data_IF_164002691257
#
_entry.id   IF_164002691257
#
_cell.length_a   1.000
_cell.length_b   1.000
_cell.length_c   1.000
_cell.angle_alpha   90.00
_cell.angle_beta   90.00
_cell.angle_gamma   90.00
#
_symmetry.space_group_name_H-M   'P 1'
#
loop_
_entity.id
_entity.type
_entity.pdbx_description
1 polymer ?
#
# COMPACT_ATOMS: atom_id res chain seq x y z
N UNK A 1 -0.03 4.54 18.44
CA UNK A 1 0.85 3.99 17.31
C UNK A 1 1.52 4.83 17.00
N UNK A 2 2.82 3.57 16.42
CA UNK A 2 4.33 4.46 15.93
C UNK A 2 4.63 4.56 14.66
N UNK A 3 4.67 5.53 13.68
CA UNK A 3 5.15 5.10 12.46
C UNK A 3 6.50 5.64 12.44
N UNK A 4 6.99 4.32 11.62
CA UNK A 4 8.63 4.37 11.19
C UNK A 4 8.98 4.16 10.23
N UNK A 5 10.19 4.32 9.81
CA UNK A 5 10.94 3.61 8.08
C UNK A 5 11.34 2.27 8.71
N UNK A 6 11.08 1.46 8.19
CA UNK A 6 11.17 0.20 8.33
C UNK A 6 12.64 -0.20 7.29
N UNK A 7 13.64 -0.74 7.86
CA UNK A 7 15.15 -1.71 7.67
C UNK A 7 15.18 -3.17 7.41
N UNK A 8 16.08 -3.61 6.53
CA UNK A 8 15.62 -4.69 6.42
C UNK A 8 15.64 -5.86 7.41
N UNK A 9 16.17 -5.61 8.47
CA UNK A 9 16.43 -6.54 9.99
C UNK A 9 14.92 -6.68 9.90
N UNK A 10 13.86 -5.18 9.83
CA UNK A 10 12.60 -5.21 10.54
C UNK A 10 11.49 -6.27 9.98
N UNK A 11 12.33 -6.74 8.46
CA UNK A 11 11.68 -7.44 7.36
C UNK A 11 11.42 -9.04 8.36
N UNK A 12 12.57 -9.79 8.88
CA UNK A 12 12.50 -10.42 9.52
C UNK A 12 11.93 -10.78 10.87
N UNK A 13 11.96 -9.87 11.57
CA UNK A 13 11.43 -9.60 12.76
C UNK A 13 9.86 -9.68 12.82
N UNK A 14 9.63 -8.32 11.29
CA UNK A 14 7.51 -9.14 11.28
C UNK A 14 7.07 -9.45 10.07
N UNK A 15 8.35 -10.73 10.10
CA UNK A 15 7.41 -11.43 8.57
C UNK A 15 6.32 -12.22 9.03
N UNK A 16 5.49 -12.47 10.02
CA UNK A 16 4.33 -13.34 10.20
C UNK A 16 3.57 -12.04 9.52
N UNK A 17 3.64 -10.85 10.21
CA UNK A 17 2.63 -9.90 10.11
C UNK A 17 2.68 -9.75 8.56
N UNK A 18 3.47 -9.24 7.90
CA UNK A 18 3.95 -9.03 6.33
C UNK A 18 2.94 -9.95 5.73
N UNK A 19 3.32 -11.10 6.23
CA UNK A 19 2.34 -11.96 5.33
C UNK A 19 1.26 -12.02 5.36
N UNK A 20 0.70 -11.93 6.98
CA UNK A 20 -0.89 -11.78 7.08
C UNK A 20 -1.59 -10.58 6.12
N UNK A 21 -1.27 -9.78 6.14
CA UNK A 21 -1.51 -8.58 5.38
C UNK A 21 -1.29 -9.03 3.87
N UNK A 22 -0.48 -9.52 3.23
CA UNK A 22 -0.92 -9.81 1.64
C UNK A 22 -1.79 -10.96 1.63
N UNK A 23 -1.78 -12.00 2.71
CA UNK A 23 -3.47 -12.82 2.45
C UNK A 23 -4.59 -11.84 2.82
N UNK A 24 -4.40 -11.01 3.24
CA UNK A 24 -5.64 -9.87 3.58
C UNK A 24 -6.02 -8.74 1.84
N UNK A 25 -4.62 -8.40 1.80
CA UNK A 25 -4.70 -7.81 0.15
C UNK A 25 -4.97 -8.87 -1.11
N UNK A 26 -5.25 -10.16 -0.68
CA UNK A 26 -5.08 -11.22 -1.67
C UNK A 26 -6.53 -11.12 -1.91
N UNK A 27 -7.79 -11.18 -1.03
CA UNK A 27 -9.24 -10.99 -1.42
C UNK A 27 -9.69 -10.22 -2.08
N UNK A 28 -8.78 -9.40 -2.68
CA UNK A 28 -8.92 -8.01 -3.84
C UNK A 28 -8.70 -8.67 -5.18
N UNK A 29 -7.45 -9.33 -5.28
CA UNK A 29 -6.75 -9.74 -6.20
C UNK A 29 -7.27 -11.23 -6.77
N UNK A 30 -7.24 -11.98 -7.78
CA UNK A 30 -6.78 -13.46 -7.77
C UNK A 30 -5.93 -13.47 -7.44
N UNK A 31 -5.05 -13.31 -6.69
CA UNK A 31 -3.89 -13.45 -6.11
C UNK A 31 -3.79 -14.71 -5.30
N UNK A 32 -5.05 -15.70 -5.22
CA UNK A 32 -5.12 -17.14 -4.68
C UNK A 32 -4.66 -18.33 -6.09
N UNK A 33 -4.48 -17.19 -7.00
CA UNK A 33 -3.54 -18.23 -8.11
C UNK A 33 -1.79 -17.85 -7.84
N UNK A 34 -2.03 -16.21 -7.60
CA UNK A 34 -0.48 -15.92 -7.03
C UNK A 34 0.31 -16.35 -6.22
N UNK A 35 -0.58 -16.57 -5.00
CA UNK A 35 -0.34 -17.35 -3.54
C UNK A 35 -0.25 -18.57 -3.87
N UNK A 36 -0.89 -19.34 -4.77
CA UNK A 36 -0.31 -21.01 -5.44
C UNK A 36 0.95 -20.94 -6.16
N UNK A 37 1.18 -20.09 -6.84
CA UNK A 37 2.66 -20.12 -7.66
C UNK A 37 3.33 -19.50 -7.21
N UNK A 38 3.07 -18.29 -6.11
CA UNK A 38 4.66 -17.43 -5.58
C UNK A 38 5.04 -18.11 -3.90
N UNK A 39 6.20 -18.39 -4.06
CA UNK A 39 6.62 -18.68 -2.78
C UNK A 39 6.09 -17.70 -1.50
N UNK A 40 6.01 -17.78 -0.27
CA UNK A 40 5.86 -16.93 0.57
C UNK A 40 7.14 -15.98 0.97
N UNK A 41 8.40 -16.38 0.54
CA UNK A 41 9.64 -15.69 0.28
C UNK A 41 9.79 -14.43 -0.73
N UNK A 42 9.01 -14.92 -1.69
CA UNK A 42 8.88 -14.00 -2.55
C UNK A 42 7.87 -12.11 -2.32
N UNK A 43 7.23 -12.67 -1.24
CA UNK A 43 6.68 -11.70 -0.72
C UNK A 43 7.74 -10.85 0.07
N UNK A 44 8.49 -10.97 0.69
CA UNK A 44 9.37 -10.76 1.30
C UNK A 44 10.62 -9.58 0.68
N UNK A 45 10.97 -10.70 -0.72
CA UNK A 45 11.77 -10.29 -1.44
C UNK A 45 11.05 -8.80 -1.87
N UNK A 46 9.99 -9.18 -2.56
CA UNK A 46 9.13 -8.11 -3.14
C UNK A 46 9.23 -6.37 -2.10
N UNK A 47 8.64 -6.79 -0.97
CA UNK A 47 8.88 -6.04 0.20
C UNK A 47 10.18 -5.69 0.31
N UNK A 48 11.53 -5.98 0.31
CA UNK A 48 12.97 -5.97 0.34
C UNK A 48 13.18 -4.95 -0.84
N UNK A 49 13.07 -4.92 -1.77
CA UNK A 49 13.12 -4.70 -2.87
C UNK A 49 12.53 -3.13 -3.03
N UNK A 50 11.64 -2.73 -1.86
CA UNK A 50 11.66 -1.12 -1.71
C UNK A 50 12.51 -0.81 -0.45
N UNK A 51 12.63 -1.78 0.54
CA UNK A 51 12.97 -0.98 1.86
C UNK A 51 14.87 -0.55 1.06
N UNK A 52 15.16 -1.72 0.70
CA UNK A 52 16.40 -1.86 -0.38
C UNK A 52 16.87 -0.36 -1.46
N UNK A 53 15.65 -0.24 -1.91
CA UNK A 53 15.31 0.90 -3.50
C UNK A 53 15.94 2.22 -2.92
N UNK A 54 16.53 2.69 -3.90
CA UNK A 54 17.03 4.36 -3.48
C UNK A 54 15.82 4.95 -4.14
N UNK A 55 15.04 4.49 -4.79
CA UNK A 55 13.73 5.20 -5.60
C UNK A 55 12.41 5.10 -4.65
N UNK A 56 12.58 4.05 -3.05
CA UNK A 56 11.57 4.02 -2.70
C UNK A 56 11.73 3.98 -1.28
N UNK A 57 10.59 4.02 -0.40
CA UNK A 57 10.58 4.54 1.10
C UNK A 57 9.64 3.39 1.68
N UNK A 58 9.82 2.30 2.66
CA UNK A 58 8.93 1.84 3.65
C UNK A 58 8.66 2.33 4.92
N UNK A 59 7.69 2.56 5.42
CA UNK A 59 6.87 3.30 6.56
C UNK A 59 6.16 2.28 6.80
N UNK A 60 6.09 1.99 8.11
CA UNK A 60 5.31 0.70 9.10
C UNK A 60 4.34 1.70 10.62
N UNK A 61 3.76 0.98 10.61
CA UNK A 61 2.40 1.47 11.33
C UNK A 61 2.57 0.03 12.46
N UNK A 62 3.07 0.57 13.54
CA UNK A 62 3.12 -0.12 14.83
C UNK A 62 2.11 -0.32 15.62
N UNK A 63 2.29 -0.94 16.86
CA UNK A 63 1.48 -0.95 17.91
C UNK A 63 2.65 0.23 19.04
N UNK A 64 1.91 0.86 20.00
CA UNK A 64 2.90 1.51 20.79
C UNK A 64 4.27 0.51 21.55
N UNK A 65 4.04 -0.75 21.63
CA UNK A 65 5.06 -1.67 22.34
C UNK A 65 6.24 -1.91 21.04
N UNK A 66 5.78 -1.09 19.71
CA UNK A 66 6.59 -2.36 18.69
C UNK A 66 6.37 -3.83 18.41
N UNK A 67 5.50 -4.42 18.76
CA UNK A 67 5.52 -5.83 18.93
C UNK A 67 4.69 -6.26 17.80
N UNK A 68 3.63 -5.48 17.41
CA UNK A 68 2.89 -5.74 15.99
C UNK A 68 3.46 -4.77 15.40
N UNK A 69 3.02 -5.45 13.68
CA UNK A 69 3.09 -4.32 12.76
C UNK A 69 1.60 -4.50 11.56
N UNK A 70 1.31 -3.65 11.96
CA UNK A 70 -0.42 -3.26 11.62
C UNK A 70 -0.44 -2.82 9.91
N UNK A 71 0.40 -2.25 9.50
CA UNK A 71 0.50 -1.20 8.00
C UNK A 71 1.73 -1.06 7.50
N UNK A 72 1.84 -1.20 6.47
CA UNK A 72 2.86 -0.62 5.58
C UNK A 72 2.21 0.26 4.12
N UNK A 73 3.04 1.70 4.52
CA UNK A 73 3.11 2.71 3.50
C UNK A 73 4.34 2.94 2.41
N UNK A 74 3.95 2.19 1.39
CA UNK A 74 5.18 2.00 0.38
C UNK A 74 5.10 3.80 -0.58
N UNK A 75 5.93 3.58 -0.45
CA UNK A 75 5.97 5.05 -1.53
C UNK A 75 7.78 4.38 -2.54
N UNK A 76 7.35 4.49 -3.90
CA UNK A 76 7.75 4.04 -4.99
C UNK A 76 7.56 4.58 -6.07
N UNK A 77 8.44 4.48 -7.09
CA UNK A 77 8.81 5.30 -8.50
C UNK A 77 8.93 6.98 -7.87
N UNK A 78 9.66 6.93 -6.81
CA UNK A 78 10.05 8.56 -6.44
C UNK A 78 10.76 9.20 -7.39
N UNK A 79 10.00 10.28 -8.04
CA UNK A 79 11.20 11.24 -8.60
C UNK A 79 10.91 12.46 -8.77
N UNK A 80 11.98 13.66 -9.63
CA UNK A 80 11.77 14.94 -9.45
C UNK A 80 10.86 15.13 -10.65
N UNK A 81 9.66 16.58 -10.14
CA UNK A 81 8.63 16.36 -11.31
C UNK A 81 9.63 17.93 -11.74
N UNK A 82 10.53 18.40 -11.15
CA UNK A 82 10.60 20.43 -10.82
C UNK A 82 12.38 20.32 -10.06
N UNK A 83 12.81 21.18 -9.98
CA UNK A 83 14.23 21.58 -9.07
C UNK A 83 13.59 21.42 -7.66
N UNK A 84 12.12 21.64 -7.24
CA UNK A 84 11.51 21.36 -5.80
C UNK A 84 10.81 20.66 -5.50
N UNK A 85 10.07 19.99 -6.82
CA UNK A 85 9.11 18.93 -6.42
C UNK A 85 9.70 17.69 -6.93
N UNK A 86 8.71 16.67 -6.27
CA UNK A 86 9.06 15.53 -5.90
C UNK A 86 7.74 14.39 -6.16
N UNK A 87 7.16 13.55 -6.91
CA UNK A 87 6.36 12.99 -6.63
C UNK A 87 6.37 11.36 -6.47
N UNK A 88 5.76 10.83 -5.72
CA UNK A 88 5.60 8.88 -5.32
C UNK A 88 4.35 8.41 -6.02
N UNK A 89 4.13 6.70 -6.20
CA UNK A 89 3.47 6.44 -5.77
C UNK A 89 3.25 5.57 -4.56
N UNK A 90 2.04 5.72 -4.19
CA UNK A 90 1.57 4.88 -2.93
C UNK A 90 1.17 3.84 -2.93
N UNK A 91 1.89 2.90 -1.83
CA UNK A 91 1.10 1.14 -2.14
C UNK A 91 0.66 1.15 -0.54
N UNK A 92 -0.59 0.33 -0.08
CA UNK A 92 -0.70 0.27 1.35
C UNK A 92 -1.43 -1.01 1.44
N UNK A 93 -0.50 -1.47 2.60
CA UNK A 93 -1.08 -2.88 3.13
C UNK A 93 -1.48 -2.76 4.25
N UNK A 94 -1.98 -3.34 4.54
CA UNK A 94 -3.07 -3.25 5.94
C UNK A 94 -3.41 -4.64 6.34
N UNK A 95 -3.00 -5.05 7.52
CA UNK A 95 -3.76 -6.12 8.58
C UNK A 95 -5.04 -5.55 8.85
N UNK A 96 -6.04 -6.73 9.04
CA UNK A 96 -7.51 -6.72 9.19
C UNK A 96 -7.99 -6.40 10.22
N UNK A 97 -6.86 -6.46 11.40
CA UNK A 97 -6.98 -6.27 12.82
C UNK A 97 -7.25 -4.67 13.17
N UNK A 98 -6.70 -4.04 12.21
CA UNK A 98 -6.79 -2.40 12.60
C UNK A 98 -7.74 -1.80 11.01
N UNK A 99 -8.88 -1.62 11.65
CA UNK A 99 -10.02 -0.46 10.57
C UNK A 99 -10.21 0.58 11.02
N UNK A 100 -10.87 1.54 10.40
CA UNK A 100 -11.24 3.00 10.90
C UNK A 100 -10.66 3.80 11.05
N UNK A 101 -10.42 4.90 12.26
CA UNK A 101 -10.37 6.09 12.52
C UNK A 101 -8.75 6.21 12.80
N UNK A 102 -8.71 5.01 13.02
CA UNK A 102 -7.13 4.40 13.61
C UNK A 102 -6.32 4.95 12.71
N UNK A 103 -6.40 3.74 11.83
CA UNK A 103 -5.50 3.97 10.16
C UNK A 103 -5.30 4.93 9.44
N UNK A 104 -6.80 5.53 9.48
CA UNK A 104 -6.85 6.39 8.61
C UNK A 104 -5.93 7.49 9.09
N UNK A 105 -6.04 8.45 10.52
CA UNK A 105 -4.87 9.48 11.39
C UNK A 105 -3.57 8.93 11.14
N UNK A 106 -2.92 7.37 11.30
CA UNK A 106 -2.02 6.79 10.86
C UNK A 106 -1.22 7.36 9.68
N UNK A 107 -2.39 7.02 8.57
CA UNK A 107 -2.07 7.27 7.40
C UNK A 107 -1.58 8.91 6.97
N UNK A 108 -2.88 9.71 7.77
CA UNK A 108 -2.83 11.00 7.21
C UNK A 108 -1.36 11.73 8.09
N UNK A 109 -0.75 11.27 8.47
CA UNK A 109 0.39 11.54 9.66
C UNK A 109 1.51 11.07 9.03
N UNK A 110 1.49 10.07 8.48
CA UNK A 110 2.62 9.51 7.63
C UNK A 110 2.91 10.64 6.13
N UNK A 111 1.70 10.81 5.61
CA UNK A 111 1.39 11.39 4.22
C UNK A 111 1.93 12.54 4.50
N UNK A 112 1.65 13.39 6.23
CA UNK A 112 1.76 14.92 6.22
C UNK A 112 3.24 15.28 6.83
N UNK A 113 4.25 14.51 7.69
CA UNK A 113 4.90 14.54 8.42
C UNK A 113 5.90 13.79 7.72
N UNK A 114 5.98 12.43 7.32
CA UNK A 114 7.27 11.88 7.02
C UNK A 114 7.54 11.68 5.32
N UNK A 115 6.55 12.54 4.39
CA UNK A 115 6.40 12.56 3.07
C UNK A 115 6.17 13.48 2.58
N UNK A 116 7.48 14.21 2.12
CA UNK A 116 7.76 15.82 1.22
C UNK A 116 7.81 15.86 0.04
N UNK A 117 6.38 15.16 -0.49
CA UNK A 117 5.96 14.98 -2.24
C UNK A 117 4.83 15.85 -2.08
N UNK A 118 4.95 16.46 -3.50
CA UNK A 118 4.29 17.82 -4.22
C UNK A 118 3.38 16.96 -4.53
N UNK A 119 3.21 15.42 -5.20
CA UNK A 119 2.55 14.93 -5.68
C UNK A 119 2.38 13.48 -5.14
N UNK A 120 1.48 12.78 -4.71
CA UNK A 120 0.91 11.88 -4.37
C UNK A 120 0.34 10.91 -5.90
N UNK A 121 0.25 9.51 -5.80
CA UNK A 121 -0.66 8.80 -6.53
C UNK A 121 -0.88 7.63 -6.14
N UNK A 122 -2.03 7.26 -6.55
CA UNK A 122 -2.32 5.70 -6.28
C UNK A 122 -2.76 4.95 -7.35
N UNK A 123 -2.68 3.56 -7.96
CA UNK A 123 -3.75 2.85 -8.73
C UNK A 123 -4.50 1.84 -7.64
N UNK A 124 -5.69 1.94 -7.64
CA UNK A 124 -6.90 0.63 -6.88
C UNK A 124 -7.56 0.24 -7.63
N UNK A 125 -7.90 -1.03 -7.51
CA UNK A 125 -8.84 -1.68 -8.25
C UNK A 125 -9.89 -1.27 -8.08
N UNK A 126 -11.15 -1.19 -8.88
CA UNK A 126 -12.53 -1.21 -8.94
C UNK A 126 -12.97 -1.60 -7.77
N UNK A 127 -12.67 -3.01 -7.84
CA UNK A 127 -13.04 -3.88 -6.76
C UNK A 127 -12.53 -3.94 -5.20
N UNK A 128 -11.86 -2.86 -4.70
CA UNK A 128 -11.35 -2.79 -3.90
C UNK A 128 -11.98 -1.22 -3.01
N UNK A 129 -12.96 -1.83 -3.05
CA UNK A 129 -13.56 -0.80 -2.25
C UNK A 129 -13.38 0.13 -0.98
N UNK A 130 -12.99 -0.68 -0.24
CA UNK A 130 -12.41 -0.26 0.73
C UNK A 130 -11.59 0.94 0.83
N UNK A 131 -9.92 0.15 -0.04
CA UNK A 131 -9.13 1.61 -0.05
C UNK A 131 -9.37 2.56 -0.78
N UNK A 132 -10.30 2.55 -1.85
CA UNK A 132 -11.10 3.21 -2.95
C UNK A 132 -11.54 4.45 -1.86
N UNK A 133 -12.52 4.06 -0.74
CA UNK A 133 -12.76 4.86 0.24
C UNK A 133 -11.91 5.71 1.31
N UNK A 134 -10.95 5.09 1.73
CA UNK A 134 -9.84 5.25 2.17
C UNK A 134 -8.87 6.62 2.20
N UNK A 135 -8.56 6.56 0.77
CA UNK A 135 -7.91 7.25 -0.01
C UNK A 135 -8.59 8.48 -0.41
N UNK A 136 -10.11 8.54 -0.75
CA UNK A 136 -10.95 9.42 -0.67
C UNK A 136 -11.06 10.40 0.30
N UNK A 137 -10.87 9.68 1.92
CA UNK A 137 -10.96 10.19 2.88
C UNK A 137 -9.91 10.83 3.50
N UNK A 138 -8.68 10.20 2.84
CA UNK A 138 -7.41 11.16 3.10
C UNK A 138 -7.21 12.61 1.76
N UNK A 139 -8.51 12.70 1.04
CA UNK A 139 -8.35 13.53 0.06
C UNK A 139 -7.35 13.49 -1.08
N UNK A 140 -7.45 12.03 -1.15
CA UNK A 140 -7.00 11.84 -3.10
C UNK A 140 -8.38 12.29 -3.77
N UNK A 141 -7.95 12.39 -5.06
CA UNK A 141 -9.00 12.48 -5.71
C UNK A 141 -8.71 11.46 -7.31
N UNK A 142 -10.20 11.55 -7.58
CA UNK A 142 -9.90 10.16 -8.64
C UNK A 142 -9.78 11.32 -9.81
N UNK A 143 -8.93 10.81 -10.84
CA UNK A 143 -8.11 11.42 -11.69
C UNK A 143 -8.89 10.93 -13.01
N UNK A 144 -8.83 9.23 -13.25
CA UNK A 144 -8.85 8.72 -14.05
C UNK A 144 -9.08 6.87 -13.96
N UNK A 145 -9.27 6.41 -14.92
CA UNK A 145 -8.88 4.60 -14.66
C UNK A 145 -8.38 4.24 -15.99
N UNK A 146 -8.01 3.09 -15.56
CA UNK A 146 -7.57 1.94 -16.90
C UNK A 146 -8.61 0.72 -16.67
N UNK A 147 -9.07 0.96 -18.05
CA UNK A 147 -9.80 -0.11 -18.32
C UNK A 147 -9.44 -1.70 -18.35
N UNK A 148 -10.42 -2.69 -18.05
CA UNK A 148 -9.75 -4.44 -17.50
C UNK A 148 -8.71 -4.42 -17.36
N UNK A 149 -7.89 -3.50 -16.74
CA UNK A 149 -6.24 -4.03 -16.17
C UNK A 149 -5.99 -5.05 -15.75
N UNK A 150 -6.73 -5.34 -14.68
CA UNK A 150 -6.56 -6.48 -13.29
C UNK A 150 -7.51 -7.62 -13.45
N UNK A 151 -6.72 -8.76 -13.26
CA UNK A 151 -8.09 -9.67 -12.96
C UNK A 151 -8.51 -9.91 -11.46
N UNK A 152 -9.39 -10.55 -10.91
CA UNK A 152 -9.92 -10.50 -9.77
C UNK A 152 -10.97 -11.57 -9.33
N UNK A 153 -10.71 -12.50 -8.28
CA UNK A 153 -12.35 -13.38 -8.06
C UNK A 153 -13.45 -13.31 -7.28
N UNK A 154 -14.28 -12.75 -7.69
CA UNK A 154 -15.42 -12.61 -7.02
C UNK A 154 -15.64 -13.48 -5.86
N UNK A 155 -16.82 -12.97 -4.88
CA UNK A 155 -17.20 -13.97 -3.38
C UNK A 155 -17.88 -15.37 -4.25
N UNK A 156 -17.79 -15.81 -5.53
CA UNK A 156 -18.45 -16.90 -6.18
C UNK A 156 -16.92 -17.87 -6.56
N UNK A 157 -15.75 -17.24 -6.65
CA UNK A 157 -14.77 -17.93 -6.85
C UNK A 157 -14.63 -17.57 -8.57
N UNK A 158 -15.46 -16.72 -9.25
CA UNK A 158 -15.55 -16.28 -10.97
C UNK A 158 -14.04 -15.05 -11.13
N UNK A 159 -13.87 -15.64 -12.02
CA UNK A 159 -12.34 -14.29 -12.75
C UNK A 159 -12.92 -13.51 -13.40
N UNK A 160 -12.94 -12.15 -13.07
CA UNK A 160 -13.17 -11.26 -13.56
C UNK A 160 -12.15 -9.73 -13.51
N UNK A 161 -12.35 -9.28 -15.00
CA UNK A 161 -12.00 -7.82 -14.62
C UNK A 161 -12.19 -6.87 -14.21
N UNK A 162 -10.97 -6.07 -13.49
CA UNK A 162 -11.66 -4.88 -12.62
C UNK A 162 -10.52 -3.70 -13.33
N UNK A 163 -11.76 -2.43 -13.62
CA UNK A 163 -10.73 -1.25 -14.17
C UNK A 163 -9.30 -1.18 -12.71
N UNK A 164 -8.49 -0.49 -13.19
CA UNK A 164 -7.38 0.26 -12.11
C UNK A 164 -7.92 2.13 -11.97
N UNK A 165 -8.43 2.07 -10.68
CA UNK A 165 -8.81 3.60 -10.68
C UNK A 165 -7.54 4.42 -10.17
N UNK A 166 -7.48 5.61 -10.92
CA UNK A 166 -5.90 6.32 -10.49
C UNK A 166 -6.49 7.47 -9.60
N UNK A 167 -5.98 7.63 -8.56
CA UNK A 167 -6.30 8.87 -7.93
C UNK A 167 -4.67 9.33 -7.38
N UNK A 168 -5.14 10.90 -6.97
CA UNK A 168 -4.21 11.82 -7.14
C UNK A 168 -4.24 12.59 -5.81
N UNK A 169 -3.27 12.70 -5.29
CA UNK A 169 -2.95 13.56 -3.81
C UNK A 169 -2.22 14.79 -4.01
N UNK A 170 -2.44 16.39 -4.69
CA UNK A 170 -1.98 17.15 -5.72
C UNK A 170 -1.63 18.26 -3.89
N UNK A 171 -0.39 18.89 -3.40
CA UNK A 171 0.02 19.42 -2.16
C UNK A 171 0.22 20.87 -2.64
N UNK A 172 0.44 21.06 -4.13
CA UNK A 172 0.85 22.45 -4.88
C UNK A 172 -0.20 23.68 -4.74
#
# INVERSE_FOLDING_TARGET
>A
MIERVITVEDLDLYRNDILEMFKDCSRVFDEQNFLKTVDKSSYLDYIERFVTGNDSQVVGIFDNTQTFLYGLVILDSIRMISLRESCAEVHVLTSKSIFGSILRRAYERILDEMVPFAVLYCHIPRAAVFASKLVKDIGFKKTGYIPAALPYSNSKGEVKMSDLLIYVLDRR
#
